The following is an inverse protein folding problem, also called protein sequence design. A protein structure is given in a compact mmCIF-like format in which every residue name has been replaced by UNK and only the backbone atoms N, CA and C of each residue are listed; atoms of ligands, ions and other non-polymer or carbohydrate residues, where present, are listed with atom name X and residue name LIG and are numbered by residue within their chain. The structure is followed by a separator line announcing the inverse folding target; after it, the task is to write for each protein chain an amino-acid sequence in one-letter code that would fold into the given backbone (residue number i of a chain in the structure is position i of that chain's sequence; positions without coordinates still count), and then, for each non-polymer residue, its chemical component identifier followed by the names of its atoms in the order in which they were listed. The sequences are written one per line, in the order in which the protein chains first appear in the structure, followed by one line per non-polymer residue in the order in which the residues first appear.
data_IF_309645575109
#
_entry.id   IF_309645575109
#
_cell.length_a   1.000
_cell.length_b   1.000
_cell.length_c   1.000
_cell.angle_alpha   90.00
_cell.angle_beta   90.00
_cell.angle_gamma   90.00
#
_symmetry.space_group_name_H-M   'P 1'
#
loop_
_entity.id
_entity.type
_entity.pdbx_description
1 polymer ?
#
# COMPACT_ATOMS: atom_id res chain seq x y z
N UNK A 1 -90.14 20.82 27.88
CA UNK A 1 -88.75 20.91 27.87
C UNK A 1 -87.63 19.92 28.11
N UNK A 2 -86.72 19.90 27.34
CA UNK A 2 -85.43 19.02 27.32
C UNK A 2 -84.72 19.84 28.20
N UNK A 3 -83.38 18.71 28.58
CA UNK A 3 -82.12 19.44 29.10
C UNK A 3 -81.39 20.07 27.63
N UNK A 4 -81.23 19.42 26.57
CA UNK A 4 -81.03 20.29 25.50
C UNK A 4 -81.07 22.06 25.05
N UNK A 5 -82.94 21.95 25.72
CA UNK A 5 -83.28 23.45 25.69
C UNK A 5 -82.60 24.07 26.12
N UNK A 6 -82.21 23.87 27.19
CA UNK A 6 -81.48 25.33 28.32
C UNK A 6 -79.78 24.51 28.38
N UNK A 7 -79.63 23.80 27.79
CA UNK A 7 -78.10 23.90 28.32
C UNK A 7 -77.27 23.02 26.64
N UNK A 8 -76.20 23.84 26.43
CA UNK A 8 -75.69 23.27 25.15
C UNK A 8 -74.10 23.49 25.31
N UNK A 9 -73.41 22.32 25.16
CA UNK A 9 -71.51 22.00 24.74
C UNK A 9 -71.46 22.23 23.47
N UNK A 10 -69.94 23.11 23.26
CA UNK A 10 -69.09 23.65 22.22
C UNK A 10 -67.87 22.72 22.36
N UNK A 11 -67.72 22.11 21.43
CA UNK A 11 -66.83 21.19 21.70
C UNK A 11 -65.46 21.87 20.27
N UNK A 12 -63.93 22.09 20.82
CA UNK A 12 -62.91 21.84 19.95
C UNK A 12 -62.07 20.64 20.18
N UNK A 13 -62.22 19.36 19.29
CA UNK A 13 -60.70 18.40 19.65
C UNK A 13 -59.88 18.94 18.77
N UNK A 14 -58.70 18.85 19.08
CA UNK A 14 -57.40 19.33 18.30
C UNK A 14 -56.69 17.73 18.11
N UNK A 15 -56.40 16.78 17.26
CA UNK A 15 -55.97 15.98 16.70
C UNK A 15 -54.51 16.35 16.28
N UNK A 16 -53.56 15.00 16.36
CA UNK A 16 -52.27 15.01 16.03
C UNK A 16 -51.72 13.87 15.26
N UNK A 17 -51.62 14.18 13.89
CA UNK A 17 -51.43 12.95 12.86
C UNK A 17 -49.76 13.34 12.02
N UNK A 18 -49.62 11.87 11.68
CA UNK A 18 -48.30 12.51 10.40
C UNK A 18 -48.69 12.59 9.26
N UNK A 19 -48.09 12.68 8.17
CA UNK A 19 -48.39 12.95 6.97
C UNK A 19 -49.28 12.35 6.41
N UNK A 20 -49.30 11.06 6.87
CA UNK A 20 -49.85 9.88 6.28
C UNK A 20 -51.44 9.48 6.58
N UNK A 21 -51.39 10.44 7.57
CA UNK A 21 -52.93 10.59 8.38
C UNK A 21 -52.82 9.19 9.59
N UNK A 22 -51.61 8.69 9.84
CA UNK A 22 -51.45 8.27 10.98
C UNK A 22 -51.70 8.66 12.31
N UNK A 23 -52.10 8.66 13.37
CA UNK A 23 -52.26 9.18 14.45
C UNK A 23 -51.28 9.12 15.44
N UNK A 24 -50.66 10.48 15.89
CA UNK A 24 -49.69 10.56 16.50
C UNK A 24 -49.86 9.78 18.32
N UNK A 25 -49.65 8.89 19.10
CA UNK A 25 -49.79 8.08 20.03
C UNK A 25 -49.31 8.29 20.97
N UNK A 26 -49.99 8.79 22.17
CA UNK A 26 -49.97 8.70 23.92
C UNK A 26 -48.63 7.27 24.50
N UNK A 27 -48.23 7.66 25.03
CA UNK A 27 -47.11 6.03 25.62
C UNK A 27 -48.07 4.61 26.02
N UNK A 28 -49.41 5.12 26.58
CA UNK A 28 -50.48 4.23 26.07
C UNK A 28 -51.05 3.32 25.12
N UNK A 29 -50.72 4.32 23.84
CA UNK A 29 -50.98 3.50 22.62
C UNK A 29 -52.44 4.02 21.78
N UNK A 30 -53.11 4.93 22.65
CA UNK A 30 -54.37 5.86 22.63
C UNK A 30 -54.02 7.11 21.69
N UNK A 31 -54.76 7.19 20.24
CA UNK A 31 -54.53 8.48 19.77
C UNK A 31 -54.13 9.91 20.54
N UNK A 32 -52.98 10.60 20.42
CA UNK A 32 -52.72 11.78 21.48
C UNK A 32 -53.72 12.96 20.62
N UNK A 33 -55.01 13.68 21.31
CA UNK A 33 -56.08 14.47 21.41
C UNK A 33 -55.72 15.50 22.45
N UNK A 34 -56.28 16.82 22.25
CA UNK A 34 -56.43 17.69 23.30
C UNK A 34 -58.49 18.45 22.35
N UNK A 35 -58.80 17.74 23.80
CA UNK A 35 -60.19 17.95 23.79
C UNK A 35 -60.63 19.37 24.88
N UNK A 36 -61.46 20.13 24.02
CA UNK A 36 -61.89 21.37 25.27
C UNK A 36 -63.63 21.45 24.59
N UNK A 37 -64.33 22.31 26.17
CA UNK A 37 -65.11 22.61 26.25
C UNK A 37 -65.92 24.00 26.57
N UNK A 38 -66.66 24.44 26.01
CA UNK A 38 -67.69 25.80 26.17
C UNK A 38 -68.95 25.32 26.74
N UNK A 39 -69.51 25.48 27.58
CA UNK A 39 -70.28 25.24 28.13
C UNK A 39 -71.45 26.58 28.36
N UNK A 40 -72.50 26.27 27.69
CA UNK A 40 -74.19 27.25 27.24
C UNK A 40 -74.90 26.69 28.09
N UNK A 41 -75.35 28.01 28.67
CA UNK A 41 -77.07 28.00 29.86
C UNK A 41 -77.70 28.77 29.10
N UNK A 42 -78.96 28.71 29.30
CA UNK A 42 -79.70 29.47 29.43
C UNK A 42 -81.01 29.55 29.72
N UNK A 43 -81.99 30.33 30.86
CA UNK A 43 -83.39 30.51 31.16
C UNK A 43 -84.50 30.05 30.50
N UNK A 44 -85.48 29.41 30.91
CA UNK A 44 -86.68 29.78 30.04
C UNK A 44 -87.79 30.12 31.51
N UNK A 45 -88.88 30.65 30.81
CA UNK A 45 -90.00 30.85 31.73
C UNK A 45 -91.00 29.54 30.97
N UNK A 46 -91.86 29.48 31.64
CA UNK A 46 -93.01 28.44 31.46
C UNK A 46 -94.23 29.56 31.87
N UNK A 47 -95.33 29.10 31.65
CA UNK A 47 -96.54 29.99 31.55
C UNK A 47 -97.45 28.63 32.06
N UNK A 48 -98.21 29.07 33.53
CA UNK A 48 -98.54 27.62 33.71
C UNK A 48 -100.17 28.22 33.45
N UNK A 49 -100.69 29.13 32.50
CA UNK A 49 -102.24 28.83 32.60
C UNK A 49 -102.46 28.46 31.08
N UNK A 50 -101.29 28.94 30.15
CA UNK A 50 -101.11 28.55 28.50
C UNK A 50 -100.41 27.58 27.94
N UNK A 51 -99.38 27.16 29.36
CA UNK A 51 -98.34 26.53 28.34
C UNK A 51 -97.21 26.41 27.69
N UNK A 52 -97.21 28.15 27.31
CA UNK A 52 -96.07 28.75 26.52
C UNK A 52 -95.13 28.80 27.17
N UNK A 53 -93.72 28.68 26.18
CA UNK A 53 -92.29 28.41 26.75
C UNK A 53 -91.76 30.17 25.78
N UNK A 54 -90.95 30.40 27.18
CA UNK A 54 -90.12 31.38 26.43
C UNK A 54 -88.38 31.39 27.06
N UNK A 55 -87.78 31.37 26.28
CA UNK A 55 -86.44 31.29 26.41
C UNK A 55 -85.20 32.71 26.36
N UNK A 56 -84.69 33.19 27.39
CA UNK A 56 -83.80 34.10 27.88
C UNK A 56 -82.42 33.76 26.69
N UNK A 57 -81.53 34.68 26.66
CA UNK A 57 -80.47 34.86 25.84
C UNK A 57 -79.52 33.54 26.80
N UNK A 58 -78.68 33.13 26.29
CA UNK A 58 -77.81 32.31 26.04
C UNK A 58 -76.59 32.98 26.94
N UNK A 59 -75.83 31.96 28.00
CA UNK A 59 -74.19 32.90 28.37
C UNK A 59 -73.75 33.28 27.36
N UNK A 60 -72.97 34.48 27.97
CA UNK A 60 -72.34 35.11 27.41
C UNK A 60 -70.73 34.16 26.59
N UNK A 61 -70.14 34.60 25.35
CA UNK A 61 -69.58 33.82 24.31
C UNK A 61 -68.51 33.85 25.48
N UNK A 62 -67.83 32.16 25.09
CA UNK A 62 -66.63 31.47 26.06
C UNK A 62 -65.07 31.63 24.84
N UNK A 63 -63.79 31.70 25.68
CA UNK A 63 -62.64 31.67 24.90
C UNK A 63 -62.32 29.99 25.14
N UNK A 64 -62.11 29.43 24.41
CA UNK A 64 -61.38 27.71 23.92
C UNK A 64 -59.66 28.48 23.89
N UNK A 65 -58.81 28.05 25.21
CA UNK A 65 -57.35 28.88 25.05
C UNK A 65 -56.22 28.38 24.03
N UNK A 66 -55.18 28.86 23.39
CA UNK A 66 -54.43 28.12 23.08
C UNK A 66 -53.82 27.12 23.25
N UNK A 67 -53.66 25.89 22.69
CA UNK A 67 -53.20 24.49 22.67
C UNK A 67 -51.45 24.49 22.04
N UNK A 68 -50.31 24.26 22.72
CA UNK A 68 -49.20 24.51 22.40
C UNK A 68 -48.72 22.90 21.49
N UNK A 69 -48.63 22.68 20.40
CA UNK A 69 -48.37 21.28 20.02
C UNK A 69 -47.46 20.75 20.39
N UNK A 70 -46.96 19.19 20.60
CA UNK A 70 -46.33 18.64 21.32
C UNK A 70 -44.95 18.52 20.15
N UNK A 71 -43.89 18.53 21.07
CA UNK A 71 -42.59 18.36 20.26
C UNK A 71 -42.54 16.39 20.10
N UNK A 72 -42.58 15.95 18.95
CA UNK A 72 -42.62 14.84 18.10
C UNK A 72 -41.02 14.04 17.61
N UNK A 73 -40.45 13.27 18.62
CA UNK A 73 -38.93 13.55 18.36
C UNK A 73 -39.30 12.53 16.67
N UNK A 74 -38.50 13.33 15.81
CA UNK A 74 -38.14 13.14 14.45
C UNK A 74 -39.00 13.34 13.63
N UNK A 75 -39.54 14.12 14.39
CA UNK A 75 -40.81 15.15 13.07
C UNK A 75 -41.13 16.24 13.63
N UNK A 76 -41.67 16.96 12.37
CA UNK A 76 -41.77 18.53 12.65
C UNK A 76 -43.28 18.93 12.17
N UNK A 77 -43.84 19.32 13.34
CA UNK A 77 -45.43 19.85 13.22
C UNK A 77 -45.69 21.19 12.36
N UNK A 78 -46.83 20.95 11.86
CA UNK A 78 -47.00 22.05 10.27
C UNK A 78 -47.10 23.29 11.11
N UNK A 79 -47.53 23.49 12.29
CA UNK A 79 -47.87 24.72 13.24
C UNK A 79 -47.26 24.35 15.19
N UNK A 80 -46.83 25.72 15.54
CA UNK A 80 -46.20 25.46 16.70
C UNK A 80 -47.78 25.12 17.96
N UNK A 81 -48.66 26.14 17.47
CA UNK A 81 -49.95 25.92 18.34
C UNK A 81 -51.09 25.98 17.38
N UNK A 82 -52.32 25.92 18.35
CA UNK A 82 -53.78 25.97 17.83
C UNK A 82 -53.91 27.19 18.80
N UNK A 83 -54.64 28.30 17.83
CA UNK A 83 -54.44 29.45 18.18
C UNK A 83 -55.78 29.37 18.96
N UNK A 84 -55.72 30.87 20.30
CA UNK A 84 -57.52 30.84 21.29
C UNK A 84 -58.22 30.73 20.14
N UNK A 85 -59.71 30.48 19.88
CA UNK A 85 -60.82 30.73 19.30
C UNK A 85 -61.73 31.17 20.26
N UNK A 86 -62.96 32.28 20.10
CA UNK A 86 -64.24 32.25 20.96
C UNK A 86 -65.35 31.82 20.06
N UNK A 87 -66.19 31.24 21.13
CA UNK A 87 -67.59 30.25 20.89
C UNK A 87 -68.31 31.00 21.15
N UNK A 88 -69.78 30.83 20.49
CA UNK A 88 -71.11 31.18 21.71
C UNK A 88 -71.58 29.67 21.25
N UNK A 89 -72.81 30.08 22.25
CA UNK A 89 -74.18 28.73 21.83
C UNK A 89 -74.40 28.32 20.59
N UNK A 90 -74.01 29.14 19.60
CA UNK A 90 -74.55 28.83 18.27
C UNK A 90 -73.64 27.84 17.37
N UNK A 91 -72.43 27.96 17.73
CA UNK A 91 -71.06 27.23 17.09
C UNK A 91 -71.10 26.15 16.87
N UNK A 92 -70.57 25.37 16.15
CA UNK A 92 -70.44 23.89 15.65
C UNK A 92 -69.70 23.65 16.57
N UNK A 93 -69.58 22.46 16.19
CA UNK A 93 -67.89 21.63 17.45
C UNK A 93 -66.90 22.35 15.94
N UNK A 94 -65.67 21.66 16.37
CA UNK A 94 -64.39 21.92 15.20
C UNK A 94 -63.70 20.85 15.75
N UNK A 95 -62.62 20.06 14.70
CA UNK A 95 -61.85 19.44 14.84
C UNK A 95 -60.51 20.29 13.97
N UNK A 96 -59.40 20.21 14.55
CA UNK A 96 -58.17 21.09 14.43
C UNK A 96 -57.15 20.14 14.34
N UNK A 97 -56.73 19.78 12.82
CA UNK A 97 -55.15 19.03 12.39
C UNK A 97 -54.27 19.72 12.55
N UNK A 98 -53.06 19.00 13.21
CA UNK A 98 -51.86 19.29 13.46
C UNK A 98 -51.25 17.95 12.58
N UNK A 99 -50.42 17.97 11.84
CA UNK A 99 -49.74 17.20 11.28
C UNK A 99 -48.01 17.69 10.88
N UNK A 100 -47.87 16.24 11.16
CA UNK A 100 -45.99 15.79 11.22
C UNK A 100 -45.84 15.68 10.21
N UNK A 101 -44.34 15.96 9.82
CA UNK A 101 -43.17 15.75 8.69
C UNK A 101 -42.15 15.03 9.13
N UNK A 102 -41.69 14.43 8.25
CA UNK A 102 -40.73 13.55 9.24
C UNK A 102 -39.04 14.99 9.25
N UNK A 103 -38.58 14.56 9.94
CA UNK A 103 -36.99 15.62 9.48
C UNK A 103 -35.95 14.57 9.34
N UNK A 104 -35.25 15.73 8.50
CA UNK A 104 -34.29 14.49 7.78
C UNK A 104 -33.11 14.45 9.01
N UNK A 105 -31.99 13.64 8.36
CA UNK A 105 -31.01 13.34 9.06
C UNK A 105 -29.65 13.63 8.17
N UNK A 106 -28.61 13.57 8.82
CA UNK A 106 -27.00 13.25 8.32
C UNK A 106 -27.25 11.80 8.13
N UNK A 107 -26.39 11.57 6.72
CA UNK A 107 -25.95 9.92 6.49
C UNK A 107 -24.60 9.93 6.15
N UNK A 108 -24.00 9.88 7.29
CA UNK A 108 -22.29 9.23 6.70
C UNK A 108 -22.60 8.37 5.26
N UNK A 109 -21.65 8.85 4.02
CA UNK A 109 -21.21 7.85 3.09
C UNK A 109 -19.59 7.54 3.44
N UNK A 110 -19.31 6.49 3.89
CA UNK A 110 -18.20 5.66 4.08
C UNK A 110 -17.41 4.21 3.29
N UNK A 111 -16.76 4.57 1.81
CA UNK A 111 -16.27 3.43 1.55
C UNK A 111 -16.33 2.21 1.65
N UNK A 112 -17.04 1.45 1.45
CA UNK A 112 -17.44 0.09 1.60
C UNK A 112 -17.68 -0.40 3.15
N UNK A 113 -18.22 0.55 3.83
CA UNK A 113 -19.14 0.57 4.99
C UNK A 113 -20.09 0.65 5.28
N UNK A 114 -21.20 0.34 5.97
CA UNK A 114 -22.58 0.83 6.14
C UNK A 114 -22.78 1.57 7.66
N UNK A 115 -23.33 2.25 7.11
CA UNK A 115 -23.46 3.78 8.34
C UNK A 115 -24.74 3.79 8.78
N UNK A 116 -24.68 4.49 9.73
CA UNK A 116 -26.52 4.62 10.71
C UNK A 116 -26.81 6.23 10.43
N UNK A 117 -27.65 6.80 9.95
CA UNK A 117 -28.25 7.87 9.49
C UNK A 117 -27.83 8.37 10.92
N UNK A 118 -28.00 9.50 11.18
CA UNK A 118 -27.91 10.54 12.68
C UNK A 118 -29.19 11.19 12.09
N UNK A 119 -30.11 11.29 13.37
CA UNK A 119 -31.19 12.16 13.10
C UNK A 119 -31.09 13.53 13.21
N UNK A 120 -31.42 14.89 12.16
CA UNK A 120 -31.96 15.75 12.77
C UNK A 120 -32.27 16.17 14.14
N UNK A 121 -31.69 16.97 15.14
CA UNK A 121 -32.74 17.37 16.54
C UNK A 121 -33.64 18.26 16.17
N UNK A 122 -34.84 17.74 17.45
CA UNK A 122 -36.17 18.69 17.30
C UNK A 122 -35.30 20.11 18.28
N UNK A 123 -35.59 20.93 17.91
CA UNK A 123 -36.32 22.13 18.87
C UNK A 123 -37.04 21.65 20.08
N UNK A 124 -36.86 21.71 21.31
CA UNK A 124 -37.42 21.40 22.51
C UNK A 124 -38.50 22.34 23.10
N UNK A 125 -38.60 23.57 22.25
CA UNK A 125 -39.30 24.66 22.68
C UNK A 125 -40.56 25.00 21.86
N UNK A 126 -40.21 24.80 20.24
CA UNK A 126 -40.34 24.45 18.99
C UNK A 126 -40.69 23.94 18.12
N UNK A 127 -41.85 23.02 18.46
CA UNK A 127 -42.20 21.63 17.43
C UNK A 127 -41.59 21.81 15.87
N UNK A 128 -42.06 23.21 15.14
CA UNK A 128 -41.84 23.44 13.98
C UNK A 128 -40.40 23.35 13.41
N UNK A 129 -39.51 23.75 14.31
CA UNK A 129 -38.02 23.65 14.05
C UNK A 129 -37.37 22.48 14.58
N UNK A 130 -36.21 22.36 13.38
CA UNK A 130 -34.61 21.54 13.94
C UNK A 130 -34.29 22.16 15.39
N UNK A 131 -33.57 21.33 16.15
CA UNK A 131 -32.75 22.05 17.48
C UNK A 131 -31.74 21.59 17.12
N UNK A 132 -30.63 22.43 17.98
CA UNK A 132 -29.19 22.41 18.30
C UNK A 132 -28.41 21.19 17.96
N UNK A 133 -27.67 21.15 16.76
CA UNK A 133 -26.70 19.64 17.04
C UNK A 133 -25.93 19.37 18.13
N UNK A 134 -26.31 18.39 18.78
CA UNK A 134 -25.13 17.34 20.13
C UNK A 134 -24.65 16.26 19.51
N UNK A 135 -24.86 15.66 18.49
CA UNK A 135 -23.95 13.96 17.89
C UNK A 135 -22.86 14.75 16.95
N UNK A 136 -22.20 13.53 16.64
CA UNK A 136 -21.23 14.13 15.68
C UNK A 136 -21.24 12.95 15.13
N UNK A 137 -19.89 13.46 14.08
CA UNK A 137 -19.93 12.39 12.69
C UNK A 137 -19.02 11.38 13.40
N UNK A 138 -18.59 10.49 13.26
CA UNK A 138 -17.88 9.28 13.15
C UNK A 138 -16.49 9.32 12.95
N UNK A 139 -15.40 9.39 13.88
CA UNK A 139 -14.02 8.85 13.06
C UNK A 139 -14.00 7.52 12.07
N UNK A 140 -13.34 7.85 11.22
CA UNK A 140 -12.93 6.36 10.53
C UNK A 140 -11.92 6.67 9.96
N UNK A 141 -10.34 6.04 10.54
CA UNK A 141 -9.31 5.63 10.38
C UNK A 141 -8.83 5.71 9.16
N UNK A 142 -8.21 6.64 8.33
CA UNK A 142 -7.88 7.05 6.71
C UNK A 142 -8.53 7.77 5.97
N UNK A 143 -9.73 8.40 6.52
CA UNK A 143 -10.84 9.00 5.83
C UNK A 143 -11.17 10.01 6.95
N UNK A 144 -11.54 11.62 5.78
CA UNK A 144 -12.05 12.45 6.41
C UNK A 144 -13.30 12.78 5.82
N UNK A 145 -14.34 13.32 6.54
CA UNK A 145 -15.67 13.88 6.20
C UNK A 145 -15.83 15.18 5.64
N UNK A 146 -16.29 15.64 4.40
CA UNK A 146 -16.72 16.69 3.71
C UNK A 146 -17.54 16.97 3.65
N UNK A 147 -18.07 18.54 3.55
CA UNK A 147 -19.05 19.25 3.27
C UNK A 147 -19.41 19.29 1.82
N UNK A 148 -20.91 19.29 1.74
CA UNK A 148 -21.94 19.32 0.05
C UNK A 148 -20.70 20.24 -0.73
N UNK A 149 -19.87 21.38 -0.11
CA UNK A 149 -18.75 21.75 -1.05
C UNK A 149 -17.85 21.30 -1.13
N UNK A 150 -17.19 20.01 -0.77
CA UNK A 150 -15.89 19.00 -0.68
C UNK A 150 -15.02 20.06 0.58
N UNK A 151 -15.43 20.71 1.33
CA UNK A 151 -14.42 21.51 2.47
C UNK A 151 -14.50 20.13 3.33
N UNK A 152 -13.21 19.56 4.03
CA UNK A 152 -12.59 18.98 5.47
C UNK A 152 -14.03 19.45 6.08
N UNK A 153 -14.39 18.55 6.60
CA UNK A 153 -15.23 18.61 7.99
C UNK A 153 -14.15 19.18 9.25
N UNK A 154 -14.37 19.41 10.61
CA UNK A 154 -13.52 20.39 11.46
C UNK A 154 -13.74 19.29 12.67
N UNK A 155 -12.91 18.54 13.26
CA UNK A 155 -12.91 17.90 14.04
C UNK A 155 -13.36 18.32 15.24
N UNK A 156 -13.98 17.73 16.47
CA UNK A 156 -14.77 18.05 17.55
C UNK A 156 -13.51 18.36 18.51
N UNK A 157 -12.21 17.88 18.40
CA UNK A 157 -10.93 17.75 18.80
C UNK A 157 -9.80 17.98 18.07
N UNK A 158 -9.24 18.94 17.96
CA UNK A 158 -8.14 19.12 16.66
C UNK A 158 -7.10 18.44 17.14
N UNK A 159 -6.54 17.56 18.29
CA UNK A 159 -6.00 17.18 18.96
C UNK A 159 -6.18 15.35 19.03
N UNK A 160 -7.45 15.44 19.47
CA UNK A 160 -7.66 14.23 18.94
C UNK A 160 -8.82 13.72 18.39
N UNK A 161 -8.67 13.40 16.68
CA UNK A 161 -9.72 13.49 15.73
C UNK A 161 -11.16 11.98 15.87
N UNK A 162 -10.32 11.06 16.66
CA UNK A 162 -11.18 9.85 17.44
C UNK A 162 -12.45 10.52 17.66
N UNK A 163 -12.22 11.64 18.57
CA UNK A 163 -14.02 12.18 19.05
C UNK A 163 -14.87 12.31 18.09
N UNK A 164 -14.24 12.35 16.67
CA UNK A 164 -15.35 12.77 15.65
C UNK A 164 -15.40 13.82 15.02
N UNK A 165 -16.20 14.24 13.93
CA UNK A 165 -16.50 15.70 13.53
C UNK A 165 -17.50 16.09 13.54
N UNK A 166 -17.26 17.64 14.21
CA UNK A 166 -18.75 18.83 13.72
C UNK A 166 -19.45 18.32 12.95
N UNK A 167 -21.44 17.86 12.86
CA UNK A 167 -21.99 17.95 11.92
C UNK A 167 -22.04 19.08 11.21
N UNK A 168 -22.21 19.35 9.65
CA UNK A 168 -22.47 20.45 9.02
C UNK A 168 -23.55 21.17 10.12
N UNK A 169 -24.44 22.63 9.29
CA UNK A 169 -25.43 23.19 9.94
C UNK A 169 -26.59 22.59 8.78
N UNK A 170 -27.24 22.37 9.96
CA UNK A 170 -28.82 21.89 9.21
C UNK A 170 -29.39 22.74 8.10
N UNK A 171 -29.76 22.11 6.44
CA UNK A 171 -30.48 22.89 5.78
C UNK A 171 -31.62 23.39 6.54
N UNK A 172 -31.91 24.61 5.03
CA UNK A 172 -33.13 25.74 5.46
C UNK A 172 -34.39 24.52 5.31
N UNK A 173 -34.27 23.39 4.24
CA UNK A 173 -35.26 22.86 4.04
C UNK A 173 -34.72 21.62 5.19
N UNK A 174 -35.47 21.18 6.57
CA UNK A 174 -34.52 20.22 7.11
C UNK A 174 -35.59 18.74 6.87
N UNK A 175 -36.33 18.85 6.21
CA UNK A 175 -36.97 17.49 5.72
C UNK A 175 -36.56 16.47 4.92
N UNK A 176 -35.07 17.27 4.77
CA UNK A 176 -34.23 16.27 3.82
C UNK A 176 -33.16 16.17 4.45
N UNK A 177 -32.76 14.91 4.04
CA UNK A 177 -31.29 13.90 4.73
C UNK A 177 -30.15 15.08 3.90
N UNK A 178 -29.27 14.96 4.39
CA UNK A 178 -27.54 15.50 4.01
C UNK A 178 -26.50 14.67 4.13
N UNK A 179 -26.38 14.28 3.09
CA UNK A 179 -25.29 13.12 2.65
C UNK A 179 -23.83 13.97 3.12
N UNK A 180 -23.00 13.17 3.77
CA UNK A 180 -21.59 13.20 4.03
C UNK A 180 -21.01 12.16 3.62
N UNK A 181 -20.22 12.86 2.94
CA UNK A 181 -19.12 12.07 1.96
C UNK A 181 -17.61 11.78 2.77
N UNK A 182 -17.24 10.77 2.94
CA UNK A 182 -16.05 10.32 3.82
C UNK A 182 -15.01 10.11 2.21
N UNK A 183 -13.82 11.09 2.17
CA UNK A 183 -12.95 10.91 0.95
C UNK A 183 -11.69 10.36 2.01
N UNK A 184 -11.16 9.67 1.31
CA UNK A 184 -9.49 8.89 1.89
C UNK A 184 -8.29 9.75 1.57
N UNK A 185 -7.84 9.74 2.78
CA UNK A 185 -6.83 10.76 3.04
C UNK A 185 -5.48 10.57 2.00
N UNK A 186 -4.82 11.78 1.96
CA UNK A 186 -3.70 11.88 1.34
C UNK A 186 -2.57 10.66 2.23
N UNK A 187 -1.78 9.76 1.54
CA UNK A 187 -0.70 9.82 2.29
C UNK A 187 0.14 9.15 1.22
N UNK A 188 1.34 8.87 1.67
CA UNK A 188 2.17 8.70 0.92
C UNK A 188 3.00 7.11 0.64
N UNK A 189 3.44 6.70 -0.57
CA UNK A 189 4.04 5.51 -0.81
C UNK A 189 5.64 5.41 -0.35
N UNK A 190 6.83 5.17 0.08
CA UNK A 190 8.19 5.47 -0.20
C UNK A 190 8.54 4.29 -0.29
N UNK A 191 9.55 4.05 -1.25
CA UNK A 191 10.35 3.11 -1.70
C UNK A 191 12.17 3.61 -1.60
N UNK A 192 12.51 2.54 -0.88
CA UNK A 192 13.84 2.76 -0.05
C UNK A 192 14.67 1.73 -1.05
N UNK A 193 16.09 1.98 -1.35
CA UNK A 193 17.09 0.96 -1.64
C UNK A 193 18.33 1.10 -0.67
N UNK A 194 18.30 0.31 0.38
CA UNK A 194 19.48 0.54 1.38
C UNK A 194 20.59 -0.80 1.15
N UNK A 195 21.84 -0.62 1.92
CA UNK A 195 22.48 -1.61 2.06
C UNK A 195 21.84 -2.67 3.39
N UNK A 196 23.05 -3.61 3.78
CA UNK A 196 22.46 -4.63 4.89
C UNK A 196 22.25 -4.22 6.29
N UNK A 197 23.09 -2.45 6.09
CA UNK A 197 22.84 -1.10 7.64
C UNK A 197 21.75 -0.49 7.43
N UNK A 198 20.98 -0.38 6.36
CA UNK A 198 20.19 0.43 6.32
C UNK A 198 21.09 1.92 5.27
N UNK A 199 22.07 1.97 5.14
CA UNK A 199 22.49 3.05 4.67
C UNK A 199 21.91 3.11 3.03
N UNK A 200 21.53 4.33 2.52
CA UNK A 200 20.50 4.73 1.09
C UNK A 200 22.05 4.31 0.18
N UNK A 201 21.86 3.73 -1.15
CA UNK A 201 22.80 3.27 -2.36
C UNK A 201 22.14 3.85 -3.37
N UNK A 202 21.18 4.50 -3.75
CA UNK A 202 20.16 5.26 -4.51
C UNK A 202 18.82 6.22 -4.07
N UNK A 203 18.84 7.58 -4.24
CA UNK A 203 17.76 8.31 -3.71
C UNK A 203 16.83 7.61 -3.56
N UNK A 204 15.40 7.51 -2.38
CA UNK A 204 14.19 7.22 -2.41
C UNK A 204 13.08 7.40 -3.27
N UNK A 205 12.28 6.50 -3.53
CA UNK A 205 10.88 7.20 -4.85
C UNK A 205 9.99 7.38 -3.32
N UNK A 206 9.40 8.73 -3.57
CA UNK A 206 8.19 8.93 -2.95
C UNK A 206 6.98 9.80 -4.01
N UNK A 207 5.56 8.19 -3.59
CA UNK A 207 4.66 8.82 -4.08
C UNK A 207 3.45 9.08 -3.57
N UNK A 208 2.65 9.88 -3.72
CA UNK A 208 1.64 10.82 -3.24
C UNK A 208 0.31 9.75 -3.83
N UNK A 209 -0.31 9.51 -2.79
CA UNK A 209 -1.91 8.52 -3.37
C UNK A 209 -2.48 8.69 -2.10
N UNK A 210 -4.07 8.15 -2.40
CA UNK A 210 -4.73 7.83 -0.86
C UNK A 210 -4.50 6.49 -0.42
N UNK A 211 -5.44 6.73 0.72
CA UNK A 211 -5.07 5.59 1.75
C UNK A 211 -6.34 4.24 0.82
N UNK A 212 -5.55 3.17 0.82
CA UNK A 212 -6.04 2.24 0.48
C UNK A 212 -6.36 1.90 -1.20
N UNK A 213 -5.21 3.36 -1.85
CA UNK A 213 -4.93 2.69 -3.36
C UNK A 213 -3.93 1.56 -2.92
N UNK A 214 -4.03 1.04 -4.36
CA UNK A 214 -3.18 -0.64 -4.63
C UNK A 214 -1.76 0.13 -5.45
N UNK A 215 -0.74 -0.95 -4.56
CA UNK A 215 0.83 -0.04 -5.15
C UNK A 215 1.11 -1.65 -5.43
N UNK A 216 2.21 -1.71 -6.39
CA UNK A 216 2.98 -2.34 -6.67
C UNK A 216 4.87 -1.87 -7.27
N UNK A 217 6.04 -2.56 -6.47
CA UNK A 217 6.98 -1.69 -6.94
C UNK A 217 8.31 -3.17 -6.96
N UNK A 218 9.18 -2.76 -7.53
CA UNK A 218 9.98 -3.71 -7.79
C UNK A 218 11.39 -3.10 -7.31
N UNK A 219 12.18 -3.45 -6.91
CA UNK A 219 13.76 -3.68 -6.87
C UNK A 219 14.31 -3.36 -7.66
N UNK A 220 15.54 -1.99 -8.16
CA UNK A 220 15.79 -1.43 -8.74
C UNK A 220 17.87 -2.42 -9.22
N UNK A 221 18.19 -2.28 -10.33
CA UNK A 221 19.51 -2.44 -10.46
C UNK A 221 20.19 -1.16 -9.79
N UNK A 222 21.39 -1.64 -8.91
CA UNK A 222 21.78 -1.05 -8.33
C UNK A 222 23.43 -1.09 -8.78
N UNK A 223 24.10 -0.62 -9.24
CA UNK A 223 25.70 -0.93 -9.77
C UNK A 223 26.33 -1.16 -8.32
N UNK A 224 27.20 -2.60 -8.46
CA UNK A 224 27.80 -3.29 -7.62
C UNK A 224 27.37 -3.80 -6.44
N UNK A 225 25.65 -4.16 -6.39
CA UNK A 225 25.34 -4.55 -5.53
C UNK A 225 24.09 -5.69 -5.95
N UNK A 226 23.71 -6.48 -4.95
CA UNK A 226 22.78 -7.29 -5.47
C UNK A 226 21.74 -7.40 -4.42
N UNK A 227 20.54 -6.96 -4.92
CA UNK A 227 19.30 -7.40 -4.03
C UNK A 227 19.20 -8.69 -2.80
N UNK A 228 18.84 -8.54 -2.17
CA UNK A 228 19.05 -9.74 -1.09
C UNK A 228 17.37 -10.25 -0.29
N UNK A 229 17.09 -9.26 -0.32
CA UNK A 229 15.53 -9.14 0.62
C UNK A 229 14.75 -7.78 0.02
N UNK A 230 13.34 -7.86 0.42
CA UNK A 230 13.05 -6.94 0.59
C UNK A 230 12.04 -7.29 2.13
N UNK A 231 12.16 -6.00 2.66
CA UNK A 231 11.57 -5.42 3.94
C UNK A 231 10.14 -4.46 3.72
N UNK A 232 8.59 -5.21 4.15
CA UNK A 232 7.83 -4.52 3.94
C UNK A 232 7.18 -5.01 2.55
N UNK A 233 6.22 -4.91 2.30
CA UNK A 233 5.20 -5.46 1.25
C UNK A 233 4.88 -5.05 -0.34
N UNK A 234 5.92 -5.91 -1.17
CA UNK A 234 6.58 -5.23 -2.67
C UNK A 234 4.65 -4.92 -3.16
N UNK A 235 3.70 -5.30 -3.06
CA UNK A 235 2.58 -4.65 -3.59
C UNK A 235 1.59 -5.08 -2.37
N UNK A 236 0.65 -4.04 -2.14
CA UNK A 236 -0.40 -3.83 -1.35
C UNK A 236 -1.24 -2.77 -1.14
N UNK A 237 -1.72 -2.12 -0.31
CA UNK A 237 -2.63 -1.20 -0.20
C UNK A 237 -2.06 0.03 0.71
N UNK A 238 -1.87 1.27 0.21
CA UNK A 238 -1.31 2.32 0.93
C UNK A 238 -2.26 2.34 2.45
N UNK A 239 -1.36 2.36 3.63
CA UNK A 239 -1.64 2.47 4.75
C UNK A 239 -2.16 4.04 5.60
N UNK A 240 -2.76 4.12 6.26
CA UNK A 240 -3.49 5.55 7.22
C UNK A 240 -2.16 6.46 7.07
N UNK A 241 -1.04 5.91 7.66
CA UNK A 241 -0.07 6.60 7.89
C UNK A 241 1.49 6.66 6.94
N UNK A 242 0.60 6.00 5.75
CA UNK A 242 1.64 5.52 4.27
C UNK A 242 2.18 4.44 4.57
N UNK A 243 3.01 4.15 3.11
CA UNK A 243 3.84 2.82 3.45
C UNK A 243 4.90 2.65 3.03
N UNK A 244 5.78 1.90 3.54
CA UNK A 244 6.88 2.04 3.50
C UNK A 244 7.87 0.82 2.77
N UNK A 245 8.54 0.54 1.49
CA UNK A 245 8.77 -0.99 1.07
C UNK A 245 10.35 -0.54 1.02
N UNK A 246 11.36 -1.25 1.74
CA UNK A 246 12.49 -0.89 1.38
C UNK A 246 12.90 -2.16 0.89
N UNK A 247 14.26 -1.94 -0.31
CA UNK A 247 14.74 -3.05 -0.88
C UNK A 247 16.46 -3.00 -1.02
N UNK A 248 16.53 -3.99 0.31
CA UNK A 248 18.09 -4.46 1.04
C UNK A 248 19.21 -4.72 -0.40
N UNK A 249 19.76 -4.61 -0.19
CA UNK A 249 21.30 -5.14 -0.95
C UNK A 249 22.65 -5.00 -0.32
N UNK A 250 23.15 -6.39 -0.85
CA UNK A 250 24.70 -6.61 -0.22
C UNK A 250 25.81 -6.34 -1.58
N UNK A 251 27.09 -5.81 -1.04
CA UNK A 251 27.84 -5.79 -2.49
C UNK A 251 28.15 -6.72 -2.99
N UNK A 252 28.06 -6.54 -4.36
CA UNK A 252 28.71 -7.76 -5.41
C UNK A 252 29.89 -7.78 -5.56
N UNK A 253 31.02 -9.11 -5.68
CA UNK A 253 32.28 -9.15 -5.44
C UNK A 253 33.10 -9.18 -6.70
N UNK A 254 34.43 -9.28 -6.58
CA UNK A 254 34.98 -8.78 -7.87
C UNK A 254 36.01 -10.21 -8.01
N UNK A 255 36.58 -10.43 -9.55
CA UNK A 255 38.22 -10.91 -9.57
C UNK A 255 39.02 -10.09 -9.36
N UNK A 256 39.75 -10.55 -8.42
CA UNK A 256 40.97 -9.89 -7.92
C UNK A 256 42.63 -10.67 -8.54
N UNK A 257 43.08 -9.97 -9.85
CA UNK A 257 44.12 -10.39 -10.30
C UNK A 257 45.45 -10.49 -8.99
N UNK A 258 46.00 -11.39 -8.83
CA UNK A 258 47.12 -11.24 -7.69
C UNK A 258 48.28 -11.74 -8.62
N UNK A 259 49.00 -10.74 -9.26
CA UNK A 259 50.47 -10.56 -9.88
C UNK A 259 51.13 -10.14 -9.18
N UNK A 260 52.46 -11.31 -9.09
CA UNK A 260 53.52 -10.98 -8.29
C UNK A 260 54.28 -10.07 -8.32
N UNK A 261 54.46 -8.89 -7.34
CA UNK A 261 55.45 -7.79 -7.08
C UNK A 261 54.63 -6.56 -7.96
N UNK A 262 53.41 -6.44 -8.23
CA UNK A 262 52.58 -5.69 -9.14
C UNK A 262 51.29 -5.38 -8.38
N UNK A 263 50.97 -3.73 -8.12
CA UNK A 263 49.81 -3.58 -7.95
C UNK A 263 48.78 -4.29 -8.83
N UNK A 264 47.14 -4.09 -8.63
CA UNK A 264 46.06 -4.61 -9.37
C UNK A 264 45.21 -3.95 -8.79
N UNK A 265 44.06 -3.99 -9.97
CA UNK A 265 42.40 -3.23 -9.62
C UNK A 265 41.52 -4.00 -9.75
N UNK A 266 41.20 -4.64 -8.41
CA UNK A 266 39.90 -5.59 -8.64
C UNK A 266 39.30 -5.51 -10.00
N UNK A 267 38.53 -5.91 -10.52
CA UNK A 267 37.45 -6.32 -11.63
C UNK A 267 36.09 -6.68 -11.19
N UNK A 268 34.89 -5.80 -10.92
CA UNK A 268 33.57 -6.02 -10.00
C UNK A 268 33.07 -7.17 -11.00
N UNK A 269 32.66 -8.05 -10.18
CA UNK A 269 31.28 -8.47 -11.17
C UNK A 269 29.98 -7.78 -11.40
N UNK A 270 29.56 -8.11 -13.00
CA UNK A 270 28.61 -6.97 -13.46
C UNK A 270 27.33 -7.49 -13.10
N UNK A 271 26.52 -6.57 -12.47
CA UNK A 271 25.16 -6.99 -12.11
C UNK A 271 24.45 -7.36 -13.93
N UNK A 272 23.31 -8.28 -13.57
CA UNK A 272 22.08 -8.37 -14.23
C UNK A 272 21.62 -7.30 -14.97
N UNK A 273 21.14 -6.75 -15.91
CA UNK A 273 21.08 -6.06 -16.01
C UNK A 273 19.13 -5.41 -16.58
N UNK A 274 18.78 -6.43 -15.54
CA UNK A 274 16.96 -6.70 -15.60
C UNK A 274 16.80 -7.08 -14.06
N UNK A 275 17.65 -8.44 -14.15
CA UNK A 275 17.36 -8.83 -12.53
C UNK A 275 17.87 -8.26 -11.30
N UNK A 276 18.30 -7.94 -10.73
CA UNK A 276 18.61 -6.88 -9.55
C UNK A 276 19.19 -8.25 -8.48
N UNK A 277 18.82 -9.21 -8.52
CA UNK A 277 19.26 -10.36 -7.42
C UNK A 277 20.33 -11.07 -8.39
N UNK A 278 20.71 -10.94 -9.63
CA UNK A 278 21.96 -11.77 -10.21
C UNK A 278 22.93 -11.03 -10.61
N UNK A 279 24.07 -11.75 -10.98
CA UNK A 279 25.47 -11.28 -11.62
C UNK A 279 24.83 -11.29 -13.09
N UNK A 280 25.49 -10.41 -14.07
CA UNK A 280 25.61 -10.58 -15.42
C UNK A 280 26.26 -11.33 -15.92
N UNK A 281 26.49 -11.04 -17.51
CA UNK A 281 27.41 -11.85 -18.26
C UNK A 281 28.34 -11.15 -18.09
N UNK A 282 29.64 -11.71 -18.10
CA UNK A 282 30.75 -10.95 -18.13
C UNK A 282 31.30 -10.51 -19.27
N UNK A 283 31.48 -9.04 -19.76
CA UNK A 283 32.52 -8.44 -21.07
C UNK A 283 33.96 -8.12 -20.11
N UNK A 284 34.40 -7.96 -18.88
CA UNK A 284 35.66 -7.65 -18.62
C UNK A 284 36.88 -9.09 -19.25
N UNK A 285 37.96 -8.49 -19.18
CA UNK A 285 38.96 -9.34 -19.35
C UNK A 285 40.25 -9.14 -18.33
N UNK A 286 40.32 -10.45 -18.04
CA UNK A 286 42.01 -9.96 -17.19
C UNK A 286 43.04 -9.52 -18.19
N UNK A 287 43.78 -8.47 -17.16
CA UNK A 287 45.29 -8.12 -18.18
C UNK A 287 46.00 -9.19 -18.52
N UNK A 288 46.39 -8.93 -19.89
CA UNK A 288 47.78 -9.79 -19.84
C UNK A 288 49.42 -8.89 -19.46
N UNK A 289 49.94 -9.79 -18.94
CA UNK A 289 51.22 -9.79 -18.23
C UNK A 289 52.27 -10.30 -18.35
N UNK A 290 53.30 -9.51 -19.59
CA UNK A 290 54.31 -10.64 -20.05
C UNK A 290 55.07 -10.93 -18.74
N UNK A 291 54.95 -12.72 -18.94
CA UNK A 291 55.93 -13.39 -18.21
C UNK A 291 55.20 -13.91 -17.59
N UNK A 292 53.70 -13.69 -17.14
CA UNK A 292 52.79 -14.91 -16.50
C UNK A 292 51.25 -14.92 -17.02
N UNK A 293 51.11 -16.27 -16.83
CA UNK A 293 49.58 -16.70 -16.96
C UNK A 293 48.93 -16.90 -15.99
N UNK A 294 47.64 -16.42 -15.99
CA UNK A 294 46.50 -16.65 -14.39
C UNK A 294 45.88 -17.74 -14.92
N UNK A 295 45.58 -17.82 -13.77
CA UNK A 295 45.12 -20.05 -13.43
C UNK A 295 43.58 -19.46 -12.34
N UNK A 296 43.12 -20.39 -13.00
CA UNK A 296 41.84 -20.51 -12.37
C UNK A 296 41.86 -21.09 -11.03
N UNK A 297 40.68 -21.03 -9.66
CA UNK A 297 40.84 -21.69 -8.48
C UNK A 297 41.56 -23.39 -8.84
N UNK A 298 41.85 -23.93 -9.82
CA UNK A 298 41.86 -25.77 -9.77
C UNK A 298 43.30 -25.46 -10.25
N UNK A 299 43.95 -24.40 -10.42
CA UNK A 299 45.44 -24.06 -10.81
C UNK A 299 45.69 -24.41 -12.54
N UNK A 300 44.25 -24.26 -13.14
CA UNK A 300 44.56 -24.57 -14.68
C UNK A 300 44.63 -23.10 -15.52
N UNK A 301 45.68 -23.15 -16.34
CA UNK A 301 45.65 -21.84 -17.07
C UNK A 301 44.39 -21.34 -17.65
N UNK A 302 44.09 -19.82 -17.77
CA UNK A 302 42.66 -19.15 -18.07
C UNK A 302 43.43 -19.09 -19.61
N UNK A 303 42.01 -19.48 -20.35
CA UNK A 303 42.19 -19.01 -21.82
C UNK A 303 42.01 -17.81 -22.55
N UNK A 304 43.17 -17.41 -23.10
CA UNK A 304 42.94 -16.47 -24.11
C UNK A 304 42.43 -16.18 -25.11
N UNK A 305 41.77 -14.32 -24.90
CA UNK A 305 40.36 -13.61 -25.48
C UNK A 305 40.73 -13.40 -27.44
N UNK A 306 42.25 -13.62 -27.62
CA UNK A 306 42.78 -14.40 -28.75
C UNK A 306 43.83 -15.22 -28.68
N UNK A 307 44.10 -16.60 -28.96
CA UNK A 307 45.01 -17.75 -29.12
C UNK A 307 46.00 -16.92 -29.58
N UNK A 308 45.95 -16.31 -30.54
CA UNK A 308 46.80 -15.35 -31.66
C UNK A 308 47.57 -14.11 -31.22
N UNK A 309 47.00 -13.30 -30.27
CA UNK A 309 47.11 -12.33 -29.84
C UNK A 309 47.43 -12.34 -28.26
N UNK A 310 47.69 -12.72 -27.55
CA UNK A 310 47.19 -12.87 -25.98
C UNK A 310 47.35 -11.28 -25.39
N UNK A 311 48.18 -10.18 -25.53
CA UNK A 311 47.99 -8.55 -25.53
C UNK A 311 46.39 -8.48 -25.58
N UNK A 312 45.40 -8.97 -25.84
CA UNK A 312 43.76 -8.87 -25.86
C UNK A 312 43.39 -9.45 -24.45
N UNK A 313 44.23 -10.06 -23.37
CA UNK A 313 43.90 -10.43 -22.06
C UNK A 313 43.28 -12.26 -22.23
N UNK A 314 43.09 -12.25 -20.93
CA UNK A 314 42.56 -13.33 -21.01
C UNK A 314 40.76 -13.20 -20.48
N UNK A 315 40.15 -14.22 -20.88
CA UNK A 315 38.80 -14.42 -20.24
C UNK A 315 38.61 -14.83 -18.67
N UNK A 316 37.83 -14.07 -18.10
CA UNK A 316 37.32 -14.11 -16.42
C UNK A 316 36.63 -15.75 -16.79
N UNK A 317 37.42 -16.22 -15.09
CA UNK A 317 36.29 -17.19 -15.21
C UNK A 317 35.04 -16.98 -14.71
N UNK A 318 33.70 -18.34 -14.73
CA UNK A 318 32.39 -18.08 -14.45
C UNK A 318 32.28 -17.78 -12.77
N UNK A 319 31.26 -16.48 -12.68
CA UNK A 319 31.05 -16.04 -11.86
C UNK A 319 30.22 -17.52 -10.56
N UNK A 320 30.89 -17.26 -9.07
CA UNK A 320 30.86 -18.15 -8.08
C UNK A 320 29.06 -18.20 -7.94
N UNK A 321 28.89 -19.07 -7.19
CA UNK A 321 27.46 -19.30 -6.84
C UNK A 321 26.79 -18.45 -5.79
N UNK A 322 27.89 -17.82 -5.45
CA UNK A 322 27.86 -16.90 -3.96
C UNK A 322 28.42 -16.08 -4.58
N UNK A 323 27.84 -15.01 -5.32
CA UNK A 323 28.10 -13.82 -6.25
C UNK A 323 28.91 -12.63 -4.93
N UNK A 324 28.39 -12.92 -3.66
CA UNK A 324 29.50 -11.77 -2.82
C UNK A 324 30.55 -11.52 -2.16
N UNK A 325 31.16 -12.93 -2.75
CA UNK A 325 32.39 -13.27 -2.28
C UNK A 325 33.50 -12.78 -3.60
N UNK A 326 34.98 -12.41 -3.40
CA UNK A 326 35.93 -11.95 -4.51
C UNK A 326 36.48 -13.16 -4.75
N UNK A 327 36.83 -13.31 -5.84
CA UNK A 327 37.71 -14.49 -7.04
C UNK A 327 39.04 -14.00 -6.46
N UNK A 328 39.95 -14.53 -6.19
CA UNK A 328 41.32 -14.55 -6.52
C UNK A 328 41.90 -15.38 -7.55
N UNK A 329 42.41 -14.03 -8.52
CA UNK A 329 43.16 -14.80 -9.84
C UNK A 329 44.70 -14.84 -9.53
N UNK A 330 45.00 -16.03 -9.41
CA UNK A 330 46.56 -16.14 -9.34
C UNK A 330 47.85 -15.97 -10.80
N UNK A 331 48.48 -14.71 -10.98
CA UNK A 331 49.15 -15.32 -12.11
C UNK A 331 50.11 -15.88 -11.81
N UNK A 332 50.73 -16.89 -11.82
CA UNK A 332 51.94 -17.94 -12.29
C UNK A 332 52.98 -17.83 -13.40
N UNK A 333 54.20 -17.84 -12.86
CA UNK A 333 55.37 -17.12 -13.76
C UNK A 333 55.48 -18.18 -15.11
N UNK A 334 55.44 -17.85 -16.23
CA UNK A 334 55.83 -18.80 -17.13
C UNK A 334 56.89 -19.35 -16.95
N UNK A 335 57.06 -21.06 -17.49
CA UNK A 335 57.85 -21.90 -17.34
C UNK A 335 59.16 -21.25 -18.19
N UNK A 336 60.68 -20.85 -17.53
CA UNK A 336 61.57 -20.42 -18.42
C UNK A 336 62.03 -21.31 -19.33
N UNK A 337 61.45 -21.13 -20.93
CA UNK A 337 61.95 -21.85 -21.85
C UNK A 337 63.67 -22.38 -21.43
N UNK A 338 63.82 -23.63 -20.77
CA UNK A 338 65.46 -23.81 -20.68
C UNK A 338 65.25 -24.18 -22.16
N UNK A 339 66.49 -23.51 -22.75
CA UNK A 339 66.84 -23.00 -24.12
C UNK A 339 67.63 -24.15 -23.84
N UNK A 340 66.78 -25.05 -24.94
CA UNK A 340 67.94 -26.01 -25.66
C UNK A 340 69.04 -26.25 -26.25
N UNK A 341 70.29 -26.68 -26.19
CA UNK A 341 71.53 -25.81 -26.49
C UNK A 341 71.57 -26.46 -27.81
N UNK A 342 71.85 -25.08 -28.51
CA UNK A 342 71.77 -24.99 -29.78
C UNK A 342 73.34 -26.12 -29.98
N UNK A 343 72.81 -26.65 -31.57
CA UNK A 343 73.55 -27.94 -31.78
C UNK A 343 74.34 -27.17 -32.32
N UNK A 344 76.05 -27.71 -32.16
CA UNK A 344 77.42 -26.77 -32.20
C UNK A 344 77.46 -26.83 -33.89
N UNK A 345 77.76 -25.48 -34.57
CA UNK A 345 77.81 -25.43 -35.98
C UNK A 345 79.20 -26.35 -36.70
N UNK A 346 78.76 -26.91 -37.37
CA UNK A 346 79.86 -27.93 -38.47
C UNK A 346 80.58 -26.88 -38.68
N UNK A 347 82.22 -26.59 -38.51
CA UNK A 347 82.78 -26.02 -39.63
C UNK A 347 83.09 -26.15 -41.14
N UNK A 348 82.91 -24.61 -41.35
CA UNK A 348 83.11 -24.54 -43.01
C UNK A 348 84.68 -24.83 -43.43
N UNK A 349 84.77 -25.86 -44.56
CA UNK A 349 85.92 -26.10 -45.42
C UNK A 349 86.91 -24.49 -45.62
N UNK A 350 88.18 -24.16 -45.25
CA UNK A 350 88.96 -23.64 -45.46
C UNK A 350 89.35 -23.27 -46.79
N UNK A 351 89.10 -21.98 -48.05
CA UNK A 351 89.34 -21.65 -49.05
C UNK A 351 91.37 -21.61 -48.91
N UNK A 352 92.41 -21.74 -49.85
CA UNK A 352 93.70 -21.70 -50.53
C UNK A 352 94.33 -20.53 -50.10
N UNK A 353 95.60 -20.49 -49.17
CA UNK A 353 96.52 -19.70 -48.96
C UNK A 353 97.44 -19.00 -49.59
N UNK A 354 97.49 -17.74 -49.28
CA UNK A 354 98.99 -16.84 -49.66
C UNK A 354 99.89 -16.52 -48.59
N UNK A 355 100.89 -17.24 -48.29
CA UNK A 355 102.07 -16.90 -47.62
C UNK A 355 103.13 -15.47 -47.71
N UNK A 356 104.31 -15.17 -46.86
CA UNK A 356 105.15 -15.92 -46.41
C UNK A 356 105.30 -15.17 -44.98
N UNK A 357 105.80 -15.90 -43.91
CA UNK A 357 106.95 -15.44 -42.64
C UNK A 357 107.25 -16.80 -42.10
N UNK A 358 108.49 -17.17 -41.60
CA UNK A 358 108.64 -18.10 -41.10
C UNK A 358 109.92 -17.29 -39.86
N UNK A 359 109.45 -18.12 -38.65
CA UNK A 359 110.50 -18.09 -37.73
C UNK A 359 110.49 -19.89 -36.60
N UNK A 360 111.62 -20.60 -36.78
CA UNK A 360 111.46 -21.78 -36.24
C UNK A 360 111.70 -21.74 -34.96
N UNK A 361 111.34 -23.09 -34.32
CA UNK A 361 111.54 -23.00 -33.10
C UNK A 361 110.84 -24.58 -32.51
N UNK A 362 110.70 -25.74 -32.97
CA UNK A 362 110.51 -27.21 -32.41
C UNK A 362 110.55 -27.86 -31.16
N UNK A 363 109.00 -28.37 -30.73
CA UNK A 363 109.22 -29.83 -30.23
C UNK A 363 107.99 -30.45 -30.63
N UNK A 364 107.84 -31.42 -31.14
CA UNK A 364 106.12 -32.19 -31.00
C UNK A 364 106.59 -33.70 -30.16
N UNK A 365 105.25 -34.34 -29.82
CA UNK A 365 105.36 -35.58 -29.63
C UNK A 365 103.49 -35.82 -29.14
N UNK A 366 103.14 -37.57 -29.42
CA UNK A 366 101.50 -37.31 -30.33
C UNK A 366 100.46 -37.93 -29.33
N UNK A 367 99.76 -38.42 -29.62
CA UNK A 367 98.38 -38.81 -30.12
C UNK A 367 98.01 -40.41 -29.58
N UNK A 368 97.50 -40.81 -28.61
CA UNK A 368 96.67 -42.48 -29.05
C UNK A 368 95.74 -42.42 -28.33
N UNK A 369 94.44 -43.15 -27.62
CA UNK A 369 93.47 -43.48 -28.78
C UNK A 369 92.80 -43.69 -28.40
N UNK A 370 91.53 -43.93 -29.12
CA UNK A 370 90.27 -45.07 -29.38
C UNK A 370 89.09 -44.95 -27.64
N UNK A 371 87.76 -45.29 -28.42
CA UNK A 371 87.09 -46.31 -28.57
C UNK A 371 86.44 -47.23 -27.09
N UNK A 372 85.47 -47.81 -27.18
CA UNK A 372 83.72 -47.76 -27.73
C UNK A 372 82.69 -48.42 -27.35
N UNK A 373 81.44 -48.01 -27.43
CA UNK A 373 80.63 -49.01 -27.06
C UNK A 373 79.64 -50.04 -26.30
N UNK A 374 78.68 -49.70 -25.36
CA UNK A 374 77.86 -50.79 -26.13
C UNK A 374 76.82 -50.81 -25.24
N UNK A 375 75.13 -50.79 -25.61
CA UNK A 375 73.82 -51.16 -25.68
C UNK A 375 73.87 -52.55 -25.06
N UNK A 376 72.76 -52.53 -24.05
CA UNK A 376 72.30 -53.98 -23.88
C UNK A 376 70.77 -53.62 -23.41
N UNK A 377 70.21 -54.49 -23.84
CA UNK A 377 68.28 -53.98 -23.11
C UNK A 377 68.37 -55.70 -22.86
N UNK A 378 67.14 -55.10 -21.73
CA UNK A 378 66.00 -56.16 -21.11
C UNK A 378 64.96 -55.86 -20.45
N UNK A 379 63.65 -56.31 -21.57
CA UNK A 379 62.51 -57.47 -21.35
C UNK A 379 61.96 -57.67 -20.30
N UNK A 380 60.85 -58.01 -20.42
CA UNK A 380 59.77 -58.73 -19.30
C UNK A 380 58.75 -57.47 -18.71
N UNK A 381 57.50 -57.91 -18.69
CA UNK A 381 56.84 -58.70 -18.66
C UNK A 381 55.25 -58.99 -18.67
N UNK A 382 54.41 -59.71 -19.43
CA UNK A 382 52.91 -60.04 -19.30
C UNK A 382 52.50 -59.91 -18.46
N UNK A 383 50.65 -59.85 -18.32
CA UNK A 383 49.57 -60.13 -17.44
C UNK A 383 47.99 -59.77 -17.89
N UNK A 384 47.99 -60.58 -18.04
CA UNK A 384 46.21 -60.28 -19.09
C UNK A 384 45.47 -61.91 -17.42
N UNK A 385 44.03 -60.88 -17.88
CA UNK A 385 42.74 -62.13 -18.16
C UNK A 385 41.58 -61.34 -17.48
N UNK A 386 40.64 -61.25 -17.87
CA UNK A 386 39.10 -61.78 -17.65
C UNK A 386 38.34 -60.71 -17.29
N UNK A 387 37.05 -60.47 -17.82
CA UNK A 387 36.21 -61.17 -18.55
C UNK A 387 34.55 -61.28 -17.94
N UNK A 388 33.90 -60.34 -18.56
CA UNK A 388 31.61 -60.34 -18.44
C UNK A 388 31.56 -60.93 -17.58
N UNK A 389 30.05 -60.45 -17.06
CA UNK A 389 28.67 -60.25 -16.52
C UNK A 389 27.78 -59.43 -16.82
N UNK A 390 27.01 -59.62 -17.37
CA UNK A 390 25.56 -59.01 -17.74
C UNK A 390 24.48 -59.28 -16.20
N UNK A 391 23.67 -57.74 -16.36
CA UNK A 391 21.73 -57.71 -15.89
C UNK A 391 21.54 -56.84 -16.13
N UNK A 392 20.37 -56.19 -15.71
CA UNK A 392 19.55 -55.46 -16.18
C UNK A 392 18.00 -55.54 -15.35
N UNK A 393 17.74 -54.67 -14.44
CA UNK A 393 16.18 -54.15 -14.50
C UNK A 393 15.96 -53.39 -13.62
N UNK A 394 15.51 -52.52 -13.44
CA UNK A 394 14.12 -51.46 -13.11
C UNK A 394 13.77 -51.69 -12.21
N UNK A 395 14.00 -50.74 -11.04
CA UNK A 395 12.76 -50.22 -10.18
C UNK A 395 11.97 -49.04 -9.67
N UNK A 396 11.34 -48.38 -9.90
CA UNK A 396 10.48 -46.92 -9.46
C UNK A 396 9.29 -47.39 -8.31
N UNK A 397 9.33 -46.19 -7.34
CA UNK A 397 8.18 -46.09 -6.39
C UNK A 397 9.03 -45.35 -5.58
N UNK A 398 8.76 -44.45 -4.55
CA UNK A 398 7.47 -43.49 -4.32
C UNK A 398 7.64 -41.42 -4.67
#
# INVERSE_FOLDING_TARGET
MEEKDLNKTVTRTITYVYEDGTPVLNEDGTPKTVTQEAKFTREAKVNLVTGEVTYGDWTPAQDLAEVKSPVVKGYLADKASVPTTKVTADSKDATEVVTYKPIGSWIPNIPGQSTTPIKYPNDPADPTKPGQPTDVLPYVPGFTPEDKDGNPLKPVDPKDPSKGYVVPNIPTDPSQDTVINYVANKAKLVVKYVDEKGKDLIPSETTEGKVGDEYTTTGKVVPGHLLVRVEGEAKGKIGKDGSTVTYVYKPIGSWIPNIPGQPTSPIKYPNDPADPTKPGQPTEVLPYVPGFTPEDKDGNPLKPVDPKDPSKGYVVPNIPTDPSQDTVINYVPNPREVEKPSKPAQPSKPSKQETPKYVEGQKELPNTGTEANASLASLGLLGALGGFGLLARKKKED
#
